data_IF_781711552409
#
_entry.id   IF_781711552409
#
_cell.length_a   1.000
_cell.length_b   1.000
_cell.length_c   1.000
_cell.angle_alpha   90.00
_cell.angle_beta   90.00
_cell.angle_gamma   90.00
#
_symmetry.space_group_name_H-M   'P 1'
#
loop_
_entity.id
_entity.type
_entity.pdbx_description
1 polymer ?
#
# COMPACT_ATOMS: atom_id res chain seq x y z
N UNK A 1 28.92 -66.82 -52.67
CA UNK A 1 29.54 -66.08 -53.64
C UNK A 1 28.23 -64.70 -53.85
N UNK A 2 28.67 -63.42 -52.64
CA UNK A 2 27.75 -62.40 -52.79
C UNK A 2 26.34 -62.30 -51.90
N UNK A 3 26.84 -62.03 -50.54
CA UNK A 3 26.06 -61.34 -49.52
C UNK A 3 26.48 -60.39 -48.63
N UNK A 4 25.97 -59.20 -49.13
CA UNK A 4 26.80 -57.57 -48.66
C UNK A 4 26.23 -56.69 -48.97
N UNK A 5 24.92 -56.81 -48.62
CA UNK A 5 23.90 -55.07 -49.98
C UNK A 5 22.87 -55.21 -48.93
N UNK A 6 22.41 -55.37 -47.90
CA UNK A 6 21.04 -55.19 -46.95
C UNK A 6 21.39 -54.57 -45.59
N UNK A 7 22.48 -54.03 -45.26
CA UNK A 7 23.02 -53.80 -43.56
C UNK A 7 22.71 -51.75 -43.61
N UNK A 8 22.32 -51.37 -44.22
CA UNK A 8 22.98 -49.55 -44.28
C UNK A 8 21.35 -48.55 -44.43
N UNK A 9 20.27 -49.23 -44.61
CA UNK A 9 19.21 -47.96 -44.29
C UNK A 9 18.09 -48.04 -43.07
N UNK A 10 18.71 -48.63 -41.94
CA UNK A 10 18.23 -48.28 -40.68
C UNK A 10 18.70 -47.13 -39.57
N UNK A 11 19.09 -46.08 -39.91
CA UNK A 11 19.94 -45.05 -38.87
C UNK A 11 19.09 -43.63 -39.87
N UNK A 12 18.16 -43.20 -39.72
CA UNK A 12 17.75 -42.21 -39.83
C UNK A 12 16.52 -41.65 -39.51
N UNK A 13 15.85 -42.55 -38.39
CA UNK A 13 14.79 -41.61 -37.70
C UNK A 13 14.69 -42.03 -36.37
N UNK A 14 15.30 -40.78 -36.21
CA UNK A 14 15.63 -40.18 -35.03
C UNK A 14 15.01 -38.81 -34.79
N UNK A 15 13.83 -39.13 -34.18
CA UNK A 15 13.75 -37.78 -32.87
C UNK A 15 13.72 -36.16 -33.50
N UNK A 16 12.57 -36.04 -33.96
CA UNK A 16 12.57 -34.50 -33.61
C UNK A 16 11.33 -34.65 -32.35
N UNK A 17 11.39 -34.83 -31.39
CA UNK A 17 10.41 -34.74 -30.41
C UNK A 17 10.93 -33.18 -30.12
N UNK A 18 10.20 -32.73 -30.56
CA UNK A 18 9.95 -31.02 -30.27
C UNK A 18 9.44 -31.15 -28.59
N UNK A 19 10.66 -30.77 -27.97
CA UNK A 19 10.19 -30.54 -26.47
C UNK A 19 9.45 -29.16 -26.63
N UNK A 20 7.91 -28.53 -26.38
CA UNK A 20 7.25 -27.88 -26.37
C UNK A 20 7.88 -27.44 -24.76
N UNK A 21 8.80 -27.26 -23.97
CA UNK A 21 8.84 -26.29 -22.99
C UNK A 21 8.17 -25.54 -22.56
N UNK A 22 7.00 -25.57 -22.02
CA UNK A 22 5.40 -25.01 -21.97
C UNK A 22 6.65 -23.46 -20.82
N UNK A 23 6.44 -22.68 -21.96
CA UNK A 23 6.63 -21.39 -20.86
C UNK A 23 5.72 -21.43 -19.82
N UNK A 24 6.29 -21.16 -18.69
CA UNK A 24 5.47 -21.34 -17.41
C UNK A 24 4.48 -19.88 -18.26
N UNK A 25 2.92 -19.88 -18.47
CA UNK A 25 2.25 -18.85 -18.09
C UNK A 25 2.31 -18.21 -17.19
N UNK A 26 2.62 -17.02 -16.83
CA UNK A 26 3.09 -16.10 -16.35
C UNK A 26 1.38 -15.54 -15.55
N UNK A 27 0.99 -16.58 -15.33
CA UNK A 27 -0.86 -16.37 -14.67
C UNK A 27 -0.76 -15.13 -14.03
N UNK A 28 -1.47 -14.02 -14.47
CA UNK A 28 -1.70 -12.90 -13.66
C UNK A 28 -2.24 -13.20 -12.64
N UNK A 29 -2.51 -13.52 -11.74
CA UNK A 29 -3.39 -13.72 -10.52
C UNK A 29 -4.28 -12.36 -10.57
N UNK A 30 -5.09 -12.77 -11.36
CA UNK A 30 -6.22 -11.58 -11.70
C UNK A 30 -7.79 -12.29 -11.11
N UNK A 31 -7.76 -13.20 -10.20
CA UNK A 31 -8.62 -14.46 -10.07
C UNK A 31 -8.83 -14.35 -8.86
N UNK A 32 -8.14 -13.77 -7.89
CA UNK A 32 -7.97 -14.02 -6.59
C UNK A 32 -8.88 -12.63 -5.97
N UNK A 33 -9.84 -12.30 -5.28
CA UNK A 33 -10.27 -11.79 -4.30
C UNK A 33 -9.14 -10.95 -3.47
N UNK A 34 -9.11 -9.70 -2.98
CA UNK A 34 -8.32 -9.11 -2.14
C UNK A 34 -8.43 -8.18 -0.89
N UNK A 35 -8.91 -8.88 0.06
CA UNK A 35 -9.44 -7.96 1.31
C UNK A 35 -8.17 -7.12 1.85
N UNK A 36 -8.09 -6.01 1.88
CA UNK A 36 -7.36 -5.27 2.55
C UNK A 36 -7.94 -4.48 3.70
N UNK A 37 -7.58 -4.34 4.83
CA UNK A 37 -7.11 -3.60 6.38
C UNK A 37 -6.68 -2.73 6.42
N UNK A 38 -7.17 -1.37 6.58
CA UNK A 38 -5.92 -0.35 7.02
C UNK A 38 -6.06 0.17 8.16
N UNK A 39 -5.51 0.25 9.42
CA UNK A 39 -5.30 0.83 10.29
C UNK A 39 -4.70 1.88 10.52
N UNK A 40 -5.28 3.40 10.86
CA UNK A 40 -4.54 4.40 10.94
C UNK A 40 -5.71 5.79 12.06
N UNK A 41 -5.73 6.68 10.96
CA UNK A 41 -5.60 8.10 11.58
C UNK A 41 -6.34 9.14 10.51
N UNK A 42 -6.46 10.29 10.20
CA UNK A 42 -7.06 11.33 9.60
C UNK A 42 -6.39 10.89 8.06
N UNK A 43 -4.72 10.87 8.50
CA UNK A 43 -3.78 10.35 7.21
C UNK A 43 -4.61 9.21 6.31
N UNK A 44 -5.09 8.49 6.88
CA UNK A 44 -5.66 7.21 6.51
C UNK A 44 -7.59 7.82 5.84
N UNK A 45 -8.07 8.50 6.74
CA UNK A 45 -9.18 8.41 6.35
C UNK A 45 -9.95 9.75 5.52
N UNK A 46 -8.67 10.60 5.61
CA UNK A 46 -9.11 12.13 5.03
C UNK A 46 -8.94 11.71 3.30
N UNK A 47 -10.04 11.96 2.66
CA UNK A 47 -10.12 11.74 1.14
C UNK A 47 -10.65 10.29 0.84
N UNK A 48 -10.39 9.30 1.84
CA UNK A 48 -10.76 7.89 2.05
C UNK A 48 -9.95 7.10 1.06
N UNK A 49 -8.60 6.72 1.63
CA UNK A 49 -7.69 6.54 1.00
C UNK A 49 -8.05 4.62 0.72
N UNK A 50 -8.82 4.09 1.36
CA UNK A 50 -9.41 2.83 1.37
C UNK A 50 -10.34 2.37 0.18
N UNK A 51 -10.98 3.27 -0.50
CA UNK A 51 -11.64 3.37 -1.33
C UNK A 51 -11.08 3.99 -2.65
N UNK A 52 -10.02 5.13 -2.25
CA UNK A 52 -9.27 5.51 -3.60
C UNK A 52 -8.09 4.14 -3.87
N UNK A 53 -7.74 3.53 -2.61
CA UNK A 53 -7.01 1.84 -3.41
C UNK A 53 -7.79 1.25 -4.14
N UNK A 54 -9.10 0.70 -3.38
CA UNK A 54 -10.00 -0.13 -4.34
C UNK A 54 -10.55 0.64 -6.21
N UNK A 55 -10.42 2.17 -6.48
CA UNK A 55 -11.41 2.73 -7.31
C UNK A 55 -9.70 2.60 -8.17
N UNK A 56 -8.38 2.82 -7.54
CA UNK A 56 -7.40 2.22 -8.59
C UNK A 56 -7.20 0.65 -9.28
N UNK A 57 -7.46 -0.41 -7.72
CA UNK A 57 -7.04 -1.78 -8.29
C UNK A 57 -8.42 -1.82 -9.56
N UNK A 58 -9.51 -1.17 -9.33
CA UNK A 58 -10.34 -1.97 -10.17
C UNK A 58 -10.03 -0.51 -11.58
N UNK A 59 -9.83 0.20 -11.86
CA UNK A 59 -9.23 1.04 -13.15
C UNK A 59 -7.98 -0.21 -13.77
N UNK A 60 -7.43 -1.14 -13.00
CA UNK A 60 -6.60 -1.79 -13.59
C UNK A 60 -7.09 -2.53 -14.12
N UNK A 61 -7.36 -3.82 -13.30
CA UNK A 61 -8.54 -4.96 -13.05
C UNK A 61 -9.82 -5.22 -12.44
N UNK A 62 -10.60 -4.24 -13.59
CA UNK A 62 -12.21 -4.08 -13.54
C UNK A 62 -12.64 -5.32 -12.48
N UNK A 63 -12.32 -6.73 -12.99
CA UNK A 63 -12.98 -8.03 -12.52
C UNK A 63 -12.68 -8.49 -10.81
N UNK A 64 -11.71 -7.46 -10.65
CA UNK A 64 -10.91 -8.34 -9.36
C UNK A 64 -11.88 -7.74 -8.43
N UNK A 65 -12.38 -8.73 -7.54
CA UNK A 65 -12.80 -8.68 -6.13
C UNK A 65 -11.96 -7.85 -5.52
N UNK A 66 -12.07 -6.52 -4.64
CA UNK A 66 -11.08 -5.42 -3.94
C UNK A 66 -12.10 -5.02 -2.80
N UNK A 67 -11.86 -5.89 -1.55
CA UNK A 67 -12.51 -5.52 -0.31
C UNK A 67 -11.77 -4.71 0.81
N UNK A 68 -12.26 -3.25 0.74
CA UNK A 68 -11.65 -2.25 1.82
C UNK A 68 -11.97 -2.32 2.85
N UNK A 69 -11.62 -2.37 4.43
CA UNK A 69 -12.18 -1.66 5.47
C UNK A 69 -11.32 -0.80 6.32
N UNK A 70 -11.51 0.03 7.36
CA UNK A 70 -10.59 0.94 7.85
C UNK A 70 -11.14 0.69 9.19
N UNK A 71 -10.03 1.00 10.41
CA UNK A 71 -10.38 1.01 11.58
C UNK A 71 -9.11 2.72 11.70
N UNK A 72 -9.51 3.95 12.21
CA UNK A 72 -9.51 5.06 11.94
C UNK A 72 -9.74 6.00 13.24
N UNK A 73 -8.85 6.39 14.19
CA UNK A 73 -8.76 7.13 15.28
C UNK A 73 -8.28 9.31 14.76
N UNK A 74 -9.37 9.85 14.78
CA UNK A 74 -8.46 11.20 14.44
C UNK A 74 -7.61 11.62 15.63
N UNK A 75 -6.35 11.96 15.32
CA UNK A 75 -5.19 12.48 15.76
C UNK A 75 -4.52 11.15 16.46
N UNK A 76 -5.37 9.69 16.36
CA UNK A 76 -4.68 8.60 17.19
C UNK A 76 -3.49 7.90 16.54
N UNK A 77 -2.89 7.15 17.23
CA UNK A 77 -1.94 6.35 17.41
C UNK A 77 -2.23 4.58 17.01
N UNK A 78 -1.27 3.88 16.68
CA UNK A 78 -1.33 2.73 16.36
C UNK A 78 -1.49 1.92 17.90
N UNK A 79 -0.55 1.94 18.24
CA UNK A 79 -0.73 1.77 20.06
C UNK A 79 -2.24 1.78 20.68
N UNK A 80 -2.84 2.41 21.27
CA UNK A 80 -4.41 2.98 21.10
C UNK A 80 -5.17 2.51 20.78
N UNK A 81 -5.46 2.15 19.18
CA UNK A 81 -6.17 1.01 18.26
C UNK A 81 -5.56 -0.50 18.56
N UNK A 82 -4.77 -0.68 19.13
CA UNK A 82 -4.33 -1.89 19.62
C UNK A 82 -5.00 -2.05 20.83
N UNK A 83 -4.71 -1.37 21.85
CA UNK A 83 -5.50 -1.67 23.32
C UNK A 83 -7.09 -1.73 23.00
N UNK A 84 -8.03 -0.94 22.39
CA UNK A 84 -8.96 -0.94 21.98
C UNK A 84 -9.39 -2.63 21.72
N UNK A 85 -9.14 -3.29 20.96
CA UNK A 85 -9.12 -4.52 20.49
C UNK A 85 -10.06 -4.56 19.00
N UNK A 86 -10.72 -3.94 19.00
CA UNK A 86 -11.64 -3.67 17.62
C UNK A 86 -10.73 -4.67 16.39
N UNK A 87 -9.76 -4.11 16.33
CA UNK A 87 -9.16 -4.47 15.03
C UNK A 87 -9.35 -5.78 15.19
N UNK A 88 -8.22 -6.52 16.46
CA UNK A 88 -7.90 -7.73 16.34
C UNK A 88 -8.92 -8.77 16.61
N UNK A 89 -10.36 -8.05 16.94
CA UNK A 89 -11.88 -8.83 16.96
C UNK A 89 -12.13 -9.18 15.38
N UNK A 90 -12.02 -7.96 14.20
CA UNK A 90 -12.44 -7.90 12.66
C UNK A 90 -11.30 -9.40 12.33
N UNK A 91 -9.83 -8.92 12.80
CA UNK A 91 -9.00 -9.55 11.92
C UNK A 91 -9.25 -11.59 12.33
N UNK A 92 -10.12 -11.41 13.58
CA UNK A 92 -10.21 -13.29 14.27
C UNK A 92 -11.61 -13.65 13.41
N UNK A 93 -12.12 -12.66 12.72
CA UNK A 93 -13.44 -12.74 12.15
C UNK A 93 -13.37 -13.25 10.42
N UNK A 94 -12.42 -12.15 10.03
CA UNK A 94 -12.47 -12.02 8.69
C UNK A 94 -11.43 -12.58 8.40
N UNK A 95 -11.17 -12.98 7.05
CA UNK A 95 -10.27 -13.78 6.40
C UNK A 95 -9.59 -11.80 5.75
N UNK A 96 -8.32 -11.98 5.69
CA UNK A 96 -7.37 -10.39 5.23
C UNK A 96 -5.97 -11.06 4.77
N UNK A 97 -6.13 -10.39 3.38
CA UNK A 97 -4.85 -10.53 2.75
C UNK A 97 -3.89 -9.59 2.58
N UNK A 98 -4.14 -8.04 3.46
CA UNK A 98 -3.06 -7.51 3.38
C UNK A 98 -4.11 -6.52 4.65
N UNK A 99 -2.48 -6.30 5.70
CA UNK A 99 -2.87 -5.35 7.28
C UNK A 99 -2.10 -4.31 6.45
N UNK A 100 -2.49 -2.73 6.30
CA UNK A 100 -2.21 -1.48 5.94
C UNK A 100 -2.17 -0.62 7.39
N UNK A 101 -0.99 -0.63 7.99
CA UNK A 101 -1.05 -0.01 8.81
C UNK A 101 -0.08 1.51 8.56
N UNK A 102 -0.75 2.12 9.94
CA UNK A 102 -0.39 3.92 9.43
C UNK A 102 -0.54 4.50 10.60
N UNK A 103 0.70 5.04 10.80
CA UNK A 103 1.34 5.46 12.72
C UNK A 103 1.00 6.76 12.45
N UNK A 104 0.88 7.56 13.74
CA UNK A 104 0.76 9.21 13.56
C UNK A 104 2.16 10.20 12.62
N UNK A 105 1.33 11.26 11.99
CA UNK A 105 2.41 11.52 10.98
C UNK A 105 3.78 12.03 11.75
N UNK A 106 5.07 11.35 11.03
CA UNK A 106 5.80 12.03 11.50
C UNK A 106 6.25 10.72 12.71
N UNK A 107 5.57 10.49 13.17
CA UNK A 107 5.88 9.70 14.75
C UNK A 107 6.90 8.86 14.54
N UNK A 108 7.03 7.67 13.70
CA UNK A 108 8.25 6.88 13.29
C UNK A 108 10.03 7.49 13.62
N UNK A 109 9.74 8.87 13.21
CA UNK A 109 11.18 8.95 13.89
C UNK A 109 11.44 9.22 15.14
N UNK A 110 10.69 9.06 16.04
CA UNK A 110 11.13 8.62 17.30
C UNK A 110 12.56 8.07 17.53
N UNK A 111 12.64 6.95 16.77
CA UNK A 111 13.48 5.79 16.97
C UNK A 111 15.12 5.92 17.12
N UNK A 112 14.91 7.16 16.10
CA UNK A 112 16.08 7.96 15.69
C UNK A 112 16.64 9.27 16.26
N UNK A 113 15.05 10.10 17.19
CA UNK A 113 15.33 11.26 17.88
C UNK A 113 15.97 10.84 19.47
N UNK A 114 17.27 11.36 19.83
CA UNK A 114 18.34 10.94 21.24
C UNK A 114 17.12 11.32 22.19
N UNK A 115 16.34 11.96 22.79
CA UNK A 115 15.57 12.38 23.72
C UNK A 115 14.40 11.17 23.94
N UNK A 116 13.80 11.13 22.47
CA UNK A 116 12.91 9.95 22.66
C UNK A 116 12.79 8.67 22.33
N UNK A 117 13.83 8.11 21.59
CA UNK A 117 13.77 6.62 21.18
C UNK A 117 13.75 5.44 22.55
N UNK A 118 14.29 5.94 23.60
CA UNK A 118 13.90 4.87 24.81
C UNK A 118 12.81 5.74 25.59
N UNK A 119 11.74 6.61 24.89
CA UNK A 119 10.45 6.59 25.75
C UNK A 119 9.80 5.41 25.75
N UNK A 120 8.83 5.20 26.73
CA UNK A 120 7.11 3.78 26.30
C UNK A 120 6.69 4.06 25.20
N UNK A 121 6.66 5.74 24.87
CA UNK A 121 5.53 5.93 23.98
C UNK A 121 6.19 5.76 22.45
N UNK A 122 7.97 5.71 22.10
CA UNK A 122 8.48 5.33 21.16
C UNK A 122 8.10 4.08 21.11
N UNK A 123 8.64 3.13 22.06
CA UNK A 123 9.13 1.97 22.05
C UNK A 123 7.56 0.65 21.72
N UNK A 124 6.70 1.48 22.79
CA UNK A 124 5.41 0.68 22.37
C UNK A 124 4.56 1.44 21.44
N UNK A 125 4.74 2.25 20.77
CA UNK A 125 4.45 2.32 18.78
C UNK A 125 5.41 0.70 18.15
N UNK A 126 6.76 1.02 18.43
CA UNK A 126 7.14 0.08 17.27
C UNK A 126 6.79 -1.42 17.82
N UNK A 127 7.07 -1.69 19.09
CA UNK A 127 6.34 -2.70 19.90
C UNK A 127 4.66 -3.17 19.33
N UNK A 128 4.02 -2.34 18.55
CA UNK A 128 2.30 -1.97 18.48
C UNK A 128 2.66 -2.82 16.75
N UNK A 129 3.53 -2.20 16.34
CA UNK A 129 3.38 -2.64 14.66
C UNK A 129 4.08 -3.89 14.28
N UNK A 130 4.96 -4.22 15.49
CA UNK A 130 5.08 -5.57 15.80
C UNK A 130 3.92 -6.70 15.92
N UNK A 131 3.55 -6.33 17.15
CA UNK A 131 2.38 -7.04 17.55
C UNK A 131 0.97 -7.26 16.11
N UNK A 132 0.38 -6.08 15.60
CA UNK A 132 -0.24 -5.87 14.45
C UNK A 132 0.66 -7.29 13.35
N UNK A 133 1.40 -7.20 12.91
CA UNK A 133 2.41 -7.89 11.83
C UNK A 133 2.17 -9.33 11.71
N UNK A 134 2.74 -9.84 13.47
CA UNK A 134 2.57 -11.17 13.95
C UNK A 134 1.23 -11.30 14.11
N UNK A 135 0.51 -10.95 14.17
CA UNK A 135 -1.11 -11.16 14.22
C UNK A 135 -1.31 -11.19 12.42
N UNK A 136 -1.68 -10.38 12.05
CA UNK A 136 -1.99 -10.79 10.48
C UNK A 136 -1.31 -11.81 9.66
N UNK A 137 -0.05 -12.34 10.13
CA UNK A 137 1.22 -13.42 9.73
C UNK A 137 0.45 -14.56 10.11
N UNK A 138 0.05 -14.65 11.20
CA UNK A 138 -0.56 -16.13 11.97
C UNK A 138 -1.85 -16.52 11.28
N UNK A 139 -2.64 -15.39 10.44
CA UNK A 139 -4.13 -15.92 9.45
C UNK A 139 -3.64 -15.73 8.44
N UNK A 140 -2.23 -15.76 7.99
CA UNK A 140 -1.68 -15.78 5.93
C UNK A 140 -1.97 -14.38 5.75
N UNK A 141 -2.34 -13.21 5.95
CA UNK A 141 -1.94 -11.94 5.84
C UNK A 141 -0.69 -11.49 5.98
N UNK A 142 -0.40 -10.11 5.04
CA UNK A 142 0.87 -9.85 4.86
C UNK A 142 0.82 -8.38 5.44
N UNK A 143 1.92 -7.91 6.08
CA UNK A 143 1.36 -6.59 6.61
C UNK A 143 2.46 -5.08 5.21
N UNK A 144 1.80 -4.31 5.55
CA UNK A 144 1.93 -3.21 4.53
C UNK A 144 2.83 -2.14 5.70
N UNK A 145 3.70 -1.33 6.03
CA UNK A 145 3.72 -0.06 6.94
C UNK A 145 3.64 0.58 5.58
N UNK A 146 2.22 2.02 6.02
CA UNK A 146 2.55 2.88 5.23
C UNK A 146 2.86 4.08 6.19
N UNK A 147 4.48 4.33 5.30
CA UNK A 147 5.42 5.82 5.73
C UNK A 147 4.82 6.60 5.79
N UNK A 148 4.65 7.56 6.35
CA UNK A 148 3.66 8.85 6.57
C UNK A 148 5.09 10.36 6.24
N UNK A 149 4.87 11.39 5.87
CA UNK A 149 5.74 12.14 5.82
C UNK A 149 5.86 13.00 6.93
N UNK A 150 7.07 13.83 6.83
CA UNK A 150 7.37 14.83 7.30
C UNK A 150 7.29 16.29 7.07
N UNK A 151 7.50 17.30 7.85
CA UNK A 151 7.42 18.68 7.00
C UNK A 151 8.33 19.49 6.38
N UNK A 152 9.94 18.47 6.58
CA UNK A 152 11.21 18.64 5.76
C UNK A 152 11.48 17.43 4.72
N UNK A 153 12.59 17.58 4.20
CA UNK A 153 13.19 16.83 3.45
C UNK A 153 13.90 15.75 4.53
N UNK A 154 14.81 16.47 5.95
CA UNK A 154 15.79 15.82 7.16
C UNK A 154 14.41 15.02 7.71
N UNK A 155 13.60 15.72 8.06
CA UNK A 155 12.80 15.06 8.92
C UNK A 155 11.93 13.53 7.94
N UNK A 156 11.44 13.74 6.31
CA UNK A 156 11.56 12.87 6.00
C UNK A 156 12.26 12.03 5.95
N UNK A 157 13.59 12.16 5.46
CA UNK A 157 14.71 11.08 5.62
C UNK A 157 14.57 10.12 7.03
N UNK A 158 14.69 10.77 7.75
CA UNK A 158 14.65 9.79 9.09
C UNK A 158 13.64 9.08 8.99
N UNK A 159 12.37 9.45 8.45
CA UNK A 159 10.79 8.95 8.35
C UNK A 159 11.18 7.66 8.08
N UNK A 160 11.82 8.39 6.86
CA UNK A 160 11.88 6.60 5.74
C UNK A 160 12.59 6.04 6.22
N UNK A 161 14.14 5.73 6.60
CA UNK A 161 14.74 5.01 7.68
C UNK A 161 14.40 4.25 8.26
N UNK A 162 13.47 4.86 9.13
CA UNK A 162 12.98 3.99 10.51
C UNK A 162 11.71 3.34 9.34
N UNK A 163 10.86 3.98 8.47
CA UNK A 163 9.87 2.83 8.04
C UNK A 163 10.25 1.73 7.58
N UNK A 164 11.56 2.20 6.73
CA UNK A 164 12.33 0.32 6.19
C UNK A 164 12.95 -0.56 7.18
N UNK A 165 13.76 -0.02 8.13
CA UNK A 165 14.25 -0.79 9.18
C UNK A 165 13.37 -1.61 9.72
N UNK A 166 12.33 -0.76 10.31
CA UNK A 166 11.09 -1.58 10.93
C UNK A 166 10.31 -2.64 10.04
N UNK A 167 9.77 -2.28 8.79
CA UNK A 167 9.29 -3.03 8.08
C UNK A 167 10.50 -4.55 7.74
N UNK A 168 11.67 -4.03 7.40
CA UNK A 168 12.61 -5.62 7.78
C UNK A 168 12.47 -6.17 8.66
N UNK A 169 12.42 -5.54 10.28
CA UNK A 169 12.26 -5.86 11.16
C UNK A 169 11.64 -6.83 11.89
N UNK A 170 10.58 -6.57 10.82
CA UNK A 170 8.79 -7.38 10.68
C UNK A 170 8.76 -8.27 10.03
N UNK A 171 8.80 -8.60 8.62
CA UNK A 171 8.63 -8.64 7.67
C UNK A 171 7.47 -8.11 7.25
N UNK A 172 7.79 -6.97 6.51
CA UNK A 172 6.50 -6.15 6.39
C UNK A 172 6.97 -5.32 4.93
N UNK A 173 6.30 -4.80 4.20
CA UNK A 173 6.41 -3.92 2.90
C UNK A 173 6.74 -3.00 3.54
N UNK A 174 7.36 -1.37 2.83
CA UNK A 174 7.52 -0.17 3.52
C UNK A 174 6.72 0.39 1.72
N UNK A 175 5.41 1.03 1.94
CA UNK A 175 5.14 2.03 0.84
C UNK A 175 5.95 3.48 1.77
N UNK A 176 6.88 4.20 1.18
CA UNK A 176 7.36 5.19 1.60
C UNK A 176 6.64 6.48 0.50
N UNK A 177 5.70 6.79 1.32
CA UNK A 177 4.57 8.13 0.55
C UNK A 177 5.40 9.57 0.49
N UNK A 178 6.41 9.42 1.38
CA UNK A 178 6.76 11.08 1.80
C UNK A 178 8.18 11.11 1.25
N UNK A 179 8.84 10.02 0.59
CA UNK A 179 9.65 10.33 -0.74
C UNK A 179 8.93 9.93 -1.81
N UNK A 180 8.03 9.68 -2.05
CA UNK A 180 7.07 9.87 -2.91
C UNK A 180 6.45 11.36 -3.53
N UNK A 181 5.86 12.14 -2.04
CA UNK A 181 5.81 13.31 -2.22
C UNK A 181 7.15 14.27 -2.84
N UNK A 182 7.73 14.20 -1.91
CA UNK A 182 9.12 14.69 -2.34
C UNK A 182 9.33 14.61 -4.11
N UNK A 183 9.35 13.35 -4.76
CA UNK A 183 9.40 13.40 -5.52
C UNK A 183 8.21 14.19 -6.71
N UNK A 184 6.87 14.08 -6.26
CA UNK A 184 5.79 14.81 -6.99
C UNK A 184 5.93 16.35 -6.97
N UNK A 185 7.01 16.67 -5.36
CA UNK A 185 7.32 18.50 -5.54
C UNK A 185 8.03 18.80 -6.70
N UNK A 186 9.22 17.64 -7.08
CA UNK A 186 10.21 17.76 -8.03
C UNK A 186 9.44 18.22 -9.34
N UNK A 187 8.45 17.55 -9.88
CA UNK A 187 8.01 17.41 -11.19
C UNK A 187 6.52 18.37 -11.18
N UNK A 188 5.84 18.74 -9.79
CA UNK A 188 5.25 20.04 -10.06
C UNK A 188 5.40 20.75 -8.50
N UNK A 189 5.86 21.63 -9.24
CA UNK A 189 6.63 22.32 -7.84
C UNK A 189 5.61 23.23 -7.16
N UNK A 190 4.46 23.68 -7.99
CA UNK A 190 3.40 24.79 -7.65
C UNK A 190 2.24 23.60 -6.88
N UNK A 191 2.11 22.35 -7.11
CA UNK A 191 0.99 21.72 -6.22
C UNK A 191 0.72 21.86 -4.86
N UNK A 192 -0.33 21.73 -4.51
CA UNK A 192 -0.70 22.22 -3.63
C UNK A 192 -0.46 20.29 -2.97
N UNK A 193 0.04 19.95 -1.78
CA UNK A 193 0.25 18.95 -1.67
C UNK A 193 -0.61 18.65 -0.43
N UNK A 194 -0.69 19.73 0.08
CA UNK A 194 -1.91 19.23 1.67
C UNK A 194 -2.69 20.27 2.08
N UNK A 195 -3.78 20.23 2.95
CA UNK A 195 -5.01 20.98 2.60
C UNK A 195 -4.90 21.97 4.30
N UNK A 196 -3.89 21.92 5.01
CA UNK A 196 -3.73 22.15 6.13
C UNK A 196 -2.07 22.33 6.84
N UNK A 197 -1.83 22.97 8.12
CA UNK A 197 -0.76 22.77 8.92
C UNK A 197 -0.20 21.56 9.22
N UNK A 198 -0.95 20.72 9.57
CA UNK A 198 -0.67 19.25 10.37
C UNK A 198 -0.56 18.57 9.30
N UNK A 199 -0.43 18.78 8.01
CA UNK A 199 -0.06 17.87 6.75
C UNK A 199 -1.05 17.38 6.45
N UNK A 200 -2.41 17.16 6.51
CA UNK A 200 -3.51 16.50 6.17
C UNK A 200 -3.35 16.19 4.68
N UNK A 201 -3.54 15.48 3.51
CA UNK A 201 -3.31 15.12 2.49
C UNK A 201 -4.42 15.40 1.28
N UNK A 202 -4.13 16.42 0.37
CA UNK A 202 -4.86 16.34 -0.81
C UNK A 202 -5.33 15.09 -1.50
N UNK A 203 -6.32 15.36 -2.46
CA UNK A 203 -6.49 14.06 -2.82
C UNK A 203 -5.50 13.44 -3.52
N UNK A 204 -4.64 14.15 -4.32
CA UNK A 204 -3.40 13.49 -4.93
C UNK A 204 -2.45 13.11 -4.17
N UNK A 205 -1.80 13.28 -3.05
CA UNK A 205 -1.18 12.85 -2.11
C UNK A 205 -1.98 11.45 -1.43
N UNK A 206 -3.39 11.65 -1.56
CA UNK A 206 -3.81 10.36 -0.87
C UNK A 206 -3.76 9.25 -2.25
N UNK A 207 -3.98 9.37 -3.30
CA UNK A 207 -3.75 9.06 -4.85
C UNK A 207 -1.97 8.35 -4.91
N UNK A 208 -1.60 9.03 -4.63
CA UNK A 208 -0.08 9.02 -4.40
C UNK A 208 0.00 7.84 -3.45
N UNK A 209 -0.18 7.81 -2.24
CA UNK A 209 -0.51 6.54 -1.85
C UNK A 209 -0.95 5.47 -1.75
N UNK A 210 -2.20 5.67 -2.15
CA UNK A 210 -2.97 4.30 -2.98
C UNK A 210 -2.05 3.68 -4.21
N UNK A 211 -1.30 4.31 -4.89
CA UNK A 211 -0.16 3.70 -5.75
C UNK A 211 0.83 3.46 -5.29
N UNK A 212 1.51 3.72 -3.88
CA UNK A 212 2.84 3.41 -3.82
C UNK A 212 2.01 1.72 -2.64
N UNK A 213 0.73 1.58 -2.32
CA UNK A 213 0.14 0.56 -2.07
C UNK A 213 0.08 -0.50 -2.92
N UNK A 214 -0.65 0.08 -4.01
CA UNK A 214 -0.74 -1.14 -5.38
C UNK A 214 0.68 -1.43 -5.51
N UNK A 215 1.75 -0.53 -5.46
CA UNK A 215 3.21 -1.58 -6.42
C UNK A 215 3.74 -2.17 -5.22
N UNK A 216 3.31 -2.11 -3.79
CA UNK A 216 3.63 -2.81 -2.26
C UNK A 216 3.14 -4.21 -2.96
N UNK A 217 1.92 -4.16 -2.76
CA UNK A 217 0.49 -5.52 -2.70
C UNK A 217 0.68 -6.19 -3.92
N UNK A 218 0.68 -5.53 -5.46
CA UNK A 218 0.85 -6.30 -6.56
C UNK A 218 1.93 -6.72 -7.47
N UNK A 219 3.13 -6.30 -6.72
CA UNK A 219 4.83 -6.05 -7.14
C UNK A 219 5.16 -4.68 -8.80
N UNK A 220 3.90 -4.23 -8.74
CA UNK A 220 4.45 -3.22 -10.19
C UNK A 220 3.53 -1.99 -9.78
N UNK A 221 4.05 -1.48 -10.79
CA UNK A 221 3.41 0.22 -10.63
C UNK A 221 1.72 0.09 -11.25
N UNK A 222 1.01 1.00 -11.24
CA UNK A 222 -0.18 0.62 -11.95
C UNK A 222 -0.31 1.46 -13.28
N UNK A 223 -0.65 1.03 -13.83
CA UNK A 223 -0.79 2.06 -15.16
C UNK A 223 -1.49 3.44 -15.46
N UNK A 224 -0.99 4.51 -16.37
CA UNK A 224 -1.72 5.75 -15.97
C UNK A 224 -2.71 5.95 -16.55
N UNK A 225 -3.96 5.27 -16.33
CA UNK A 225 -5.58 5.14 -16.61
C UNK A 225 -5.97 6.28 -15.57
N UNK A 226 -7.14 7.20 -16.46
CA UNK A 226 -8.27 7.87 -15.48
C UNK A 226 -8.52 7.11 -14.30
N UNK A 227 -8.79 7.84 -12.89
CA UNK A 227 -10.00 6.82 -12.06
C UNK A 227 -10.72 7.80 -12.05
N UNK A 228 -12.19 7.30 -12.54
CA UNK A 228 -13.36 7.94 -11.86
C UNK A 228 -13.75 7.55 -10.37
N UNK A 229 -14.52 8.85 -9.24
CA UNK A 229 -14.88 7.99 -8.53
C UNK A 229 -16.32 8.23 -8.35
N UNK A 230 -16.63 6.55 -7.88
CA UNK A 230 -18.28 6.40 -7.67
C UNK A 230 -18.83 7.12 -6.21
N UNK A 231 -18.26 7.85 -5.41
CA UNK A 231 -18.44 8.66 -4.15
C UNK A 231 -17.78 9.57 -3.48
N UNK A 232 -17.99 10.77 -2.72
CA UNK A 232 -17.33 11.66 -2.80
C UNK A 232 -16.32 11.47 -1.92
N UNK A 233 -15.15 11.62 -1.68
CA UNK A 233 -14.43 11.86 -0.64
C UNK A 233 -14.77 12.39 0.95
N UNK A 234 -13.88 11.30 1.43
CA UNK A 234 -14.42 11.81 3.05
C UNK A 234 -13.40 13.14 3.51
N UNK A 235 -14.31 14.14 4.01
CA UNK A 235 -13.50 15.61 3.92
C UNK A 235 -12.74 15.43 5.06
N UNK A 236 -11.85 16.58 5.12
CA UNK A 236 -10.63 16.78 6.50
C UNK A 236 -11.15 16.77 7.96
N UNK A 237 -12.79 17.39 7.69
CA UNK A 237 -13.23 18.09 9.05
C UNK A 237 -14.17 16.94 9.53
N UNK A 238 -14.12 15.45 8.86
CA UNK A 238 -14.47 14.54 9.12
C UNK A 238 -13.79 13.95 10.94
N UNK A 239 -14.83 13.21 11.52
CA UNK A 239 -14.45 12.96 12.58
C UNK A 239 -15.04 11.07 13.22
N UNK A 240 -14.39 10.66 12.42
CA UNK A 240 -15.21 8.81 12.54
C UNK A 240 -15.18 8.36 13.59
N UNK A 241 -16.01 7.37 14.29
CA UNK A 241 -16.01 6.98 15.55
C UNK A 241 -15.13 5.70 15.66
N UNK A 242 -14.02 6.02 16.60
CA UNK A 242 -13.18 5.10 16.68
C UNK A 242 -13.18 3.23 17.22
N UNK A 243 -14.20 3.41 17.55
CA UNK A 243 -14.87 2.09 17.82
C UNK A 243 -15.65 1.23 16.60
N UNK A 244 -15.93 2.17 15.56
CA UNK A 244 -16.81 1.69 14.37
C UNK A 244 -15.97 1.50 13.82
N UNK A 245 -16.05 0.39 12.43
CA UNK A 245 -15.55 0.44 10.70
C UNK A 245 -15.69 1.74 9.87
N UNK A 246 -14.57 2.28 9.06
CA UNK A 246 -15.48 3.49 8.56
C UNK A 246 -16.18 3.44 7.77
N UNK A 247 -16.66 1.97 7.03
CA UNK A 247 -17.94 1.74 5.90
C UNK A 247 -18.90 1.88 6.30
N UNK A 248 -19.04 1.52 8.03
CA UNK A 248 -20.72 1.39 8.85
C UNK A 248 -20.81 3.12 8.95
N UNK A 249 -20.17 3.87 8.83
CA UNK A 249 -19.76 5.68 8.90
C UNK A 249 -20.20 6.54 7.67
N UNK A 250 -20.18 5.95 6.40
CA UNK A 250 -20.16 6.78 5.16
C UNK A 250 -21.29 7.50 5.04
N UNK A 251 -22.20 7.15 5.40
CA UNK A 251 -23.75 8.09 5.63
C UNK A 251 -23.58 8.84 6.82
N UNK A 252 -22.73 9.18 7.52
CA UNK A 252 -22.52 10.17 8.47
C UNK A 252 -21.20 11.58 8.50
N UNK A 253 -20.41 10.87 7.48
CA UNK A 253 -19.35 11.80 7.45
C UNK A 253 -19.15 12.77 6.79
N UNK A 254 -19.02 14.18 6.92
CA UNK A 254 -18.45 14.86 5.90
C UNK A 254 -18.08 14.61 4.75
N UNK A 255 -18.65 15.13 3.63
CA UNK A 255 -17.92 14.61 2.36
C UNK A 255 -17.21 15.91 1.40
N UNK A 256 -16.65 15.65 0.13
CA UNK A 256 -16.32 17.12 -0.44
C UNK A 256 -16.35 16.19 -1.88
N UNK A 257 -16.73 17.34 -2.30
CA UNK A 257 -16.87 16.45 -3.99
C UNK A 257 -15.70 16.62 -4.72
N UNK A 258 -15.59 15.12 -5.46
CA UNK A 258 -14.05 15.15 -6.55
C UNK A 258 -14.43 13.76 -7.33
N UNK A 259 -14.22 14.83 -8.81
CA UNK A 259 -14.99 13.83 -10.01
C UNK A 259 -13.72 12.86 -10.36
N UNK A 260 -12.27 12.53 -9.84
CA UNK A 260 -11.52 11.65 -10.08
C UNK A 260 -10.06 12.60 -10.73
N UNK A 261 -9.61 11.51 -11.08
CA UNK A 261 -8.27 11.74 -11.22
C UNK A 261 -8.04 11.11 -12.98
N UNK A 262 -7.56 12.44 -13.58
CA UNK A 262 -7.23 12.46 -15.22
C UNK A 262 -6.15 11.25 -15.89
N UNK A 263 -5.75 10.86 -16.76
CA UNK A 263 -4.56 10.12 -16.96
C UNK A 263 -3.33 10.73 -17.21
N UNK A 264 -3.33 12.11 -17.61
CA UNK A 264 -2.11 12.97 -17.30
C UNK A 264 -1.57 12.77 -15.63
N UNK A 265 -2.71 13.26 -14.67
CA UNK A 265 -2.75 13.56 -13.21
C UNK A 265 -2.02 11.81 -12.63
N UNK A 266 -2.73 10.93 -12.99
CA UNK A 266 -2.27 9.55 -12.64
C UNK A 266 -0.84 9.20 -13.49
N UNK A 267 -0.80 9.69 -14.50
CA UNK A 267 1.01 9.43 -15.12
C UNK A 267 2.09 10.24 -14.40
N UNK A 268 1.63 11.57 -13.87
CA UNK A 268 2.35 12.31 -13.11
C UNK A 268 3.10 11.63 -11.95
N UNK A 269 1.66 11.44 -10.72
CA UNK A 269 1.67 10.19 -10.04
C UNK A 269 2.25 9.32 -9.48
N UNK A 270 2.09 8.49 -11.05
CA UNK A 270 2.51 6.97 -10.90
C UNK A 270 4.39 7.55 -11.29
N UNK A 271 4.66 8.74 -11.98
CA UNK A 271 6.31 9.04 -12.23
C UNK A 271 6.96 9.29 -10.89
N UNK A 272 6.18 10.18 -9.62
CA UNK A 272 6.85 10.45 -8.81
C UNK A 272 6.83 8.85 -8.00
N UNK A 273 5.74 7.97 -7.67
CA UNK A 273 6.16 6.61 -7.20
C UNK A 273 6.79 5.95 -7.04
N UNK A 274 7.33 5.85 -8.72
CA UNK A 274 8.36 5.21 -9.51
C UNK A 274 9.89 5.96 -8.84
N UNK A 275 10.16 7.05 -8.93
CA UNK A 275 10.92 7.79 -8.22
C UNK A 275 11.50 7.13 -6.85
N UNK A 276 10.26 7.24 -6.39
CA UNK A 276 10.92 7.07 -4.62
C UNK A 276 10.72 5.12 -4.92
N UNK A 277 10.39 4.45 -5.36
CA UNK A 277 10.24 3.28 -5.17
C UNK A 277 12.33 2.36 -6.11
N UNK A 278 12.18 3.33 -6.95
CA UNK A 278 13.42 2.77 -8.04
C UNK A 278 15.21 3.57 -6.69
N UNK A 279 14.96 4.32 -5.95
CA UNK A 279 15.15 5.04 -5.59
C UNK A 279 16.18 4.23 -4.34
N UNK A 280 15.59 3.37 -3.70
CA UNK A 280 16.44 2.52 -2.84
C UNK A 280 16.78 0.69 -3.28
N UNK A 281 16.29 0.09 -4.56
CA UNK A 281 16.36 -0.87 -5.22
C UNK A 281 18.15 -0.37 -4.75
N UNK A 282 18.85 -1.72 -4.15
CA UNK A 282 20.34 -1.88 -4.24
C UNK A 282 20.73 -2.01 -5.53
#
# INVERSE_FOLDING_TARGET
MSSLLHRWIYVWMVCCSVVLAGLPSLARASDESLHVVFVGNSYTYTNDLPMLFRALVHSQTPERDVETEAFVMPGGFLNERWREGVVQHYLKSNQVDVLVLQEAGGWLRCAEHRALRSTFACTDSLRTHKRYAEFAAKRGGRTVILGTWGADVREQASISRVTRRLSKAIDALPADVGEAIIALRRLDPDATLFVDRILHPTPDVSMLAAIMLYARIDGWLPEARAVALSQPLISVTALPDARLPLSMQYSTLPRAEFAGFSAERMAMLRQAANTALTAHEP
#
